data_IF_577262564919
#
_entry.id   IF_577262564919
#
_cell.length_a   1.000
_cell.length_b   1.000
_cell.length_c   1.000
_cell.angle_alpha   90.00
_cell.angle_beta   90.00
_cell.angle_gamma   90.00
#
_symmetry.space_group_name_H-M   'P 1'
#
loop_
_entity.id
_entity.type
_entity.pdbx_description
1 polymer ?
#
# COMPACT_ATOMS: atom_id res chain seq x y z
N UNK A 1 -10.82 41.50 0.65
CA UNK A 1 -10.58 40.89 1.93
C UNK A 1 -10.17 39.54 0.61
N UNK A 2 -8.65 39.63 0.34
CA UNK A 2 -8.18 37.91 0.28
C UNK A 2 -8.64 37.01 0.52
N UNK A 3 -8.83 35.90 0.30
CA UNK A 3 -8.99 34.48 0.59
C UNK A 3 -7.39 34.25 0.51
N UNK A 4 -6.91 33.36 1.52
CA UNK A 4 -5.51 32.66 1.96
C UNK A 4 -5.77 31.39 1.06
N UNK A 5 -4.04 31.22 0.22
CA UNK A 5 -4.57 30.25 -0.41
C UNK A 5 -4.92 28.87 0.52
N UNK A 6 -5.31 27.70 -0.35
CA UNK A 6 -5.46 26.33 0.56
C UNK A 6 -4.27 25.95 1.12
N UNK A 7 -4.07 25.52 2.23
CA UNK A 7 -3.03 24.57 3.29
C UNK A 7 -2.76 23.15 2.44
N UNK A 8 -2.11 23.13 1.38
CA UNK A 8 -1.64 22.03 0.82
C UNK A 8 -0.84 21.10 1.61
N UNK A 9 -1.39 20.69 2.50
CA UNK A 9 -0.57 19.01 2.75
C UNK A 9 0.46 18.41 1.89
N UNK A 10 1.24 19.10 1.53
CA UNK A 10 2.29 18.04 0.80
C UNK A 10 2.45 16.90 0.70
N UNK A 11 2.33 15.69 0.35
CA UNK A 11 2.03 14.69 0.39
C UNK A 11 3.91 14.42 -0.11
N UNK A 12 4.54 14.06 0.87
CA UNK A 12 5.91 13.41 1.25
C UNK A 12 5.84 12.26 1.23
N UNK A 13 5.67 11.67 -0.30
CA UNK A 13 5.71 10.02 -0.90
C UNK A 13 6.15 10.06 -2.56
N UNK A 14 7.61 9.34 -2.74
CA UNK A 14 7.54 9.18 -4.08
C UNK A 14 7.75 7.48 -4.07
N UNK A 15 7.39 7.59 -5.52
CA UNK A 15 7.32 5.70 -6.05
C UNK A 15 8.86 5.32 -5.72
N UNK A 16 9.22 4.49 -5.84
CA UNK A 16 10.43 3.79 -5.92
C UNK A 16 10.86 3.72 -6.83
N UNK A 17 12.21 4.60 -7.55
CA UNK A 17 12.39 4.71 -8.48
C UNK A 17 14.08 3.79 -9.13
N UNK A 18 13.47 3.02 -9.82
CA UNK A 18 14.42 2.03 -10.14
C UNK A 18 15.69 2.81 -11.31
N UNK A 19 15.45 3.94 -11.54
CA UNK A 19 17.11 4.64 -12.01
C UNK A 19 17.80 5.95 -11.28
N UNK A 20 17.46 5.55 -9.77
CA UNK A 20 17.74 6.05 -8.90
C UNK A 20 18.47 5.68 -7.94
N UNK A 21 19.30 5.92 -7.48
CA UNK A 21 20.19 5.47 -6.10
C UNK A 21 19.38 5.50 -4.71
N UNK A 22 18.92 4.16 -4.04
CA UNK A 22 18.02 4.73 -2.70
C UNK A 22 18.86 5.71 -1.78
N UNK A 23 19.91 5.33 -1.30
CA UNK A 23 20.43 5.91 -0.93
C UNK A 23 20.25 7.93 -0.98
N UNK A 24 20.28 8.12 -1.89
CA UNK A 24 20.70 9.35 -2.77
C UNK A 24 19.26 10.18 -2.57
N UNK A 25 18.23 9.91 -2.79
CA UNK A 25 16.85 9.92 -2.75
C UNK A 25 16.29 10.50 -1.23
N UNK A 26 17.11 8.97 -0.43
CA UNK A 26 16.92 9.23 1.39
C UNK A 26 17.41 10.58 1.81
N UNK A 27 18.87 10.39 1.36
CA UNK A 27 19.27 11.67 2.39
C UNK A 27 18.90 13.16 1.27
N UNK A 28 18.43 13.00 0.20
CA UNK A 28 18.03 14.54 -0.50
C UNK A 28 16.27 14.60 0.82
N UNK A 29 15.31 13.85 0.85
CA UNK A 29 14.62 14.17 2.00
C UNK A 29 14.68 14.36 3.12
N UNK A 30 15.58 13.51 3.58
CA UNK A 30 15.86 13.52 5.37
C UNK A 30 17.38 14.67 5.42
N UNK A 31 18.12 15.26 4.10
CA UNK A 31 18.99 16.46 4.63
C UNK A 31 19.09 17.68 3.73
N UNK A 32 18.75 17.21 2.38
CA UNK A 32 18.22 19.12 1.57
C UNK A 32 16.82 18.96 2.03
N UNK A 33 15.50 18.55 1.76
CA UNK A 33 14.47 18.69 2.02
C UNK A 33 13.98 18.97 4.09
N UNK A 34 14.79 18.42 4.53
CA UNK A 34 14.45 18.51 5.78
C UNK A 34 13.36 17.84 6.19
N UNK A 35 12.97 16.90 5.79
CA UNK A 35 11.69 16.29 6.39
C UNK A 35 12.17 14.70 7.10
N UNK A 36 11.32 15.25 8.53
CA UNK A 36 11.41 14.24 9.09
C UNK A 36 10.32 13.16 8.98
N UNK A 37 9.17 13.37 7.94
CA UNK A 37 8.35 12.24 7.85
C UNK A 37 7.75 12.29 6.50
N UNK A 38 8.42 10.81 5.81
CA UNK A 38 7.98 10.58 4.06
C UNK A 38 8.17 9.26 4.48
N UNK A 39 8.10 8.97 3.01
CA UNK A 39 7.34 7.81 2.26
C UNK A 39 7.83 7.16 0.68
N UNK A 40 8.01 5.78 0.99
CA UNK A 40 8.63 5.33 -0.69
C UNK A 40 7.17 4.13 -0.77
N UNK A 41 6.90 4.81 -2.00
CA UNK A 41 5.76 4.00 -2.42
C UNK A 41 5.82 3.16 -3.22
N UNK A 42 6.00 1.45 -3.00
CA UNK A 42 5.77 0.67 -4.19
C UNK A 42 4.87 1.27 -5.61
N UNK A 43 5.07 0.78 -6.68
CA UNK A 43 4.29 1.18 -7.77
C UNK A 43 3.19 0.49 -7.66
N UNK A 44 1.69 0.74 -8.21
CA UNK A 44 0.29 -0.13 -8.24
C UNK A 44 0.21 -0.42 -9.24
N UNK A 45 1.39 -1.23 -9.62
CA UNK A 45 1.22 -2.15 -10.86
C UNK A 45 0.44 -3.63 -10.60
N UNK A 46 -0.45 -3.85 -11.25
CA UNK A 46 -0.54 -5.54 -11.45
C UNK A 46 0.09 -6.58 -11.54
N UNK A 47 0.17 -7.89 -11.59
CA UNK A 47 0.50 -8.78 -11.78
C UNK A 47 0.89 -9.00 -12.85
N UNK A 48 0.13 -8.71 -14.01
CA UNK A 48 0.88 -8.46 -15.49
C UNK A 48 1.40 -7.73 -16.06
N UNK A 49 2.02 -6.44 -14.98
CA UNK A 49 2.50 -5.70 -15.31
C UNK A 49 4.28 -6.19 -15.32
N UNK A 50 4.71 -5.69 -16.48
CA UNK A 50 6.54 -5.94 -16.12
C UNK A 50 7.09 -5.29 -15.43
N UNK A 51 6.72 -4.84 -14.52
CA UNK A 51 7.74 -4.34 -13.33
C UNK A 51 9.18 -4.63 -12.73
N UNK A 52 10.25 -4.22 -13.20
CA UNK A 52 11.30 -4.47 -12.58
C UNK A 52 11.76 -4.24 -10.75
N UNK A 53 11.15 -5.34 -10.51
CA UNK A 53 10.93 -5.98 -9.31
C UNK A 53 12.20 -5.55 -8.74
N UNK A 54 13.34 -6.32 -9.31
CA UNK A 54 15.28 -6.19 -8.74
C UNK A 54 15.47 -4.86 -9.07
N UNK A 55 14.99 -4.19 -9.47
CA UNK A 55 15.48 -2.16 -9.29
C UNK A 55 14.90 -1.47 -8.15
N UNK A 56 13.27 -1.72 -8.05
CA UNK A 56 12.86 -1.35 -6.83
C UNK A 56 13.14 -2.24 -5.64
N UNK A 57 13.51 -3.53 -5.73
CA UNK A 57 13.94 -4.16 -4.39
C UNK A 57 15.35 -3.30 -3.93
N UNK A 58 16.75 -3.03 -5.23
CA UNK A 58 17.74 -2.17 -4.87
C UNK A 58 17.69 -1.05 -4.76
N UNK A 59 16.35 -0.07 -5.15
CA UNK A 59 16.28 0.98 -4.42
C UNK A 59 15.90 0.95 -2.80
N UNK A 60 14.87 0.21 -2.62
CA UNK A 60 14.37 0.02 -1.05
C UNK A 60 15.39 -0.46 -0.20
N UNK A 61 16.50 -1.21 -0.33
CA UNK A 61 17.30 -1.75 0.20
C UNK A 61 18.59 -0.77 -0.10
N UNK A 62 19.10 0.55 -0.75
CA UNK A 62 19.78 1.41 -0.69
C UNK A 62 19.73 2.44 0.11
N UNK A 63 18.34 2.44 0.18
CA UNK A 63 17.70 3.75 1.38
C UNK A 63 17.40 2.90 2.50
N UNK A 64 16.87 1.74 2.67
CA UNK A 64 16.91 1.12 3.85
C UNK A 64 18.56 1.22 4.89
N UNK A 65 19.60 1.09 3.88
CA UNK A 65 20.88 0.81 4.59
C UNK A 65 21.29 1.86 4.81
N UNK A 66 21.02 2.96 4.01
CA UNK A 66 21.15 4.71 4.25
C UNK A 66 20.30 5.17 5.71
N UNK A 67 19.12 4.70 5.69
CA UNK A 67 18.21 5.15 6.78
C UNK A 67 18.59 4.38 8.43
N UNK A 68 18.81 3.12 8.26
CA UNK A 68 19.44 2.57 9.31
C UNK A 68 20.99 2.82 9.69
N UNK A 69 21.65 3.28 8.99
CA UNK A 69 23.15 4.05 9.27
C UNK A 69 23.28 5.31 9.85
N UNK A 70 21.92 6.27 9.53
CA UNK A 70 21.89 7.69 9.50
C UNK A 70 21.66 7.64 11.23
N UNK A 71 21.00 6.57 11.78
CA UNK A 71 20.03 6.36 13.59
C UNK A 71 19.80 7.21 13.93
N UNK A 72 19.00 8.45 13.37
CA UNK A 72 18.28 9.84 14.00
C UNK A 72 16.79 8.96 14.59
N UNK A 73 17.00 9.60 15.20
CA UNK A 73 14.96 8.69 16.13
C UNK A 73 14.11 9.91 15.61
N UNK A 74 14.45 11.02 14.98
CA UNK A 74 13.10 11.81 15.00
C UNK A 74 13.06 11.58 13.05
N UNK A 75 13.84 10.96 12.42
CA UNK A 75 13.21 10.44 11.10
C UNK A 75 12.54 9.16 11.13
N UNK A 76 11.03 9.56 10.36
CA UNK A 76 10.13 8.37 10.02
C UNK A 76 10.15 7.94 8.84
N UNK A 77 10.04 7.06 7.77
CA UNK A 77 9.85 6.69 6.69
C UNK A 77 9.01 5.34 6.91
N UNK A 78 7.89 5.74 6.56
CA UNK A 78 6.90 4.62 6.81
C UNK A 78 7.01 3.89 5.94
N UNK A 79 7.33 3.08 5.39
CA UNK A 79 7.53 1.76 5.22
C UNK A 79 8.83 0.99 5.71
N UNK A 80 9.64 1.40 6.21
CA UNK A 80 11.15 1.01 7.00
C UNK A 80 10.34 0.86 8.46
N UNK A 81 9.72 1.78 8.97
CA UNK A 81 9.26 1.77 10.21
C UNK A 81 8.00 0.41 10.57
N UNK A 82 7.28 0.34 9.13
CA UNK A 82 6.39 -0.33 9.49
C UNK A 82 6.58 -1.66 9.24
N UNK A 83 7.60 -2.14 8.52
CA UNK A 83 7.71 -3.51 8.43
C UNK A 83 8.47 -4.48 9.55
N UNK A 84 9.54 -3.16 10.15
CA UNK A 84 10.13 -4.03 11.42
C UNK A 84 9.66 -3.92 12.79
N UNK A 85 8.20 -2.58 12.66
CA UNK A 85 7.33 -2.75 13.61
C UNK A 85 6.70 -3.98 13.69
N UNK A 86 6.19 -4.54 12.91
CA UNK A 86 5.44 -5.66 12.79
C UNK A 86 6.27 -6.86 12.88
N UNK A 87 7.62 -6.50 12.82
CA UNK A 87 8.14 -7.92 12.96
C UNK A 87 8.35 -7.85 14.77
N UNK A 88 8.96 -6.84 15.56
CA UNK A 88 9.11 -6.71 17.01
C UNK A 88 8.14 -6.40 17.76
N UNK A 89 7.18 -5.72 17.48
CA UNK A 89 5.81 -5.55 18.50
C UNK A 89 4.24 -6.20 17.79
N UNK A 90 3.68 -6.79 18.42
CA UNK A 90 2.68 -7.21 17.86
C UNK A 90 1.17 -5.74 18.04
N UNK A 91 1.79 -4.57 18.86
CA UNK A 91 0.72 -3.62 19.31
C UNK A 91 1.52 -2.31 18.20
N UNK A 92 2.08 -2.81 17.23
CA UNK A 92 2.86 -1.77 15.99
C UNK A 92 1.25 -0.92 15.25
N UNK A 93 0.65 -0.19 14.91
CA UNK A 93 0.23 0.78 13.94
C UNK A 93 0.21 -0.21 12.49
N UNK A 94 -0.53 -0.90 12.52
CA UNK A 94 -0.69 -1.51 11.54
C UNK A 94 -1.22 -0.93 9.53
N UNK A 95 -0.46 -1.34 8.64
CA UNK A 95 -1.10 -0.65 7.73
C UNK A 95 -1.73 -1.44 6.68
N UNK A 96 -2.91 -0.75 5.97
CA UNK A 96 -3.54 -1.79 5.41
C UNK A 96 -2.61 -2.19 3.99
N UNK A 97 -2.32 -2.82 3.40
CA UNK A 97 -1.90 -3.35 2.39
C UNK A 97 -0.31 -3.24 2.35
N UNK A 98 0.52 -3.56 3.55
CA UNK A 98 1.62 -3.66 3.96
C UNK A 98 2.03 -4.45 5.07
N UNK A 99 1.34 -4.61 6.16
CA UNK A 99 0.83 -5.59 7.13
C UNK A 99 0.21 -6.64 6.87
N UNK A 100 0.37 -7.67 7.59
CA UNK A 100 -0.53 -8.63 8.32
C UNK A 100 -1.62 -8.81 9.20
N UNK A 101 -2.18 -9.59 8.89
CA UNK A 101 -3.68 -9.67 9.75
C UNK A 101 -4.36 -8.40 10.40
N UNK A 102 -4.65 -7.29 9.40
CA UNK A 102 -5.42 -5.95 9.43
C UNK A 102 -6.99 -6.66 9.55
N UNK A 103 -7.15 -7.50 10.07
CA UNK A 103 -8.52 -8.23 10.18
C UNK A 103 -9.30 -7.18 10.87
N UNK A 104 -9.77 -6.30 10.17
CA UNK A 104 -11.23 -5.28 10.42
C UNK A 104 -11.33 -3.73 9.43
N UNK A 105 -9.99 -3.49 9.06
CA UNK A 105 -9.95 -2.22 8.31
C UNK A 105 -10.32 -2.64 7.54
N UNK A 106 -11.38 -2.02 6.71
CA UNK A 106 -12.15 -1.43 4.84
C UNK A 106 -11.70 -0.17 4.90
N UNK A 107 -11.01 -0.06 3.75
CA UNK A 107 -11.38 1.64 2.97
C UNK A 107 -12.09 1.56 2.04
N UNK A 108 -12.94 2.36 2.19
CA UNK A 108 -13.89 3.07 1.26
C UNK A 108 -13.61 4.23 0.61
N UNK A 109 -13.69 4.26 -0.91
CA UNK A 109 -13.95 5.57 -1.96
C UNK A 109 -15.03 5.93 -2.17
N UNK A 110 -15.06 7.14 -1.94
CA UNK A 110 -16.73 7.80 -2.13
C UNK A 110 -16.05 9.03 -3.26
N UNK A 111 -16.90 9.03 -4.69
CA UNK A 111 -16.64 9.76 -5.70
C UNK A 111 -17.40 10.96 -5.56
N UNK A 112 -16.99 12.16 -6.08
CA UNK A 112 -17.71 13.88 -6.42
C UNK A 112 -19.27 13.74 -6.36
N UNK A 113 -19.74 12.24 -7.11
CA UNK A 113 -20.96 12.54 -7.12
C UNK A 113 -21.80 11.32 -6.12
N UNK A 114 -21.14 11.00 -4.94
CA UNK A 114 -21.35 10.24 -3.42
C UNK A 114 -21.86 8.88 -4.41
N UNK A 115 -20.93 8.60 -5.32
CA UNK A 115 -20.87 6.87 -5.40
C UNK A 115 -20.04 6.52 -4.38
N UNK A 116 -20.45 5.44 -3.59
CA UNK A 116 -19.30 4.85 -2.58
C UNK A 116 -18.57 3.25 -3.36
N UNK A 117 -17.24 2.82 -3.67
CA UNK A 117 -16.60 1.49 -3.98
C UNK A 117 -16.07 1.39 -2.85
N UNK A 118 -15.18 -0.07 -3.23
CA UNK A 118 -14.11 -0.17 -2.38
C UNK A 118 -12.76 0.56 -2.56
N UNK A 119 -11.59 0.20 -1.87
CA UNK A 119 -10.14 0.88 -1.99
C UNK A 119 -10.19 1.25 -3.78
N UNK A 120 -9.51 2.43 -3.15
CA UNK A 120 -9.08 3.13 -4.56
C UNK A 120 -7.65 2.82 -5.65
N UNK A 121 -7.24 1.80 -4.53
CA UNK A 121 -5.94 1.16 -5.07
C UNK A 121 -6.15 0.04 -5.82
N UNK A 122 -7.25 -0.73 -5.97
CA UNK A 122 -7.88 -1.86 -6.82
C UNK A 122 -8.30 -1.05 -8.59
N UNK A 123 -8.40 0.14 -8.65
CA UNK A 123 -9.23 0.80 -9.67
C UNK A 123 -7.92 0.38 -11.32
N UNK A 124 -6.82 0.34 -10.98
CA UNK A 124 -5.99 -0.29 -12.49
C UNK A 124 -6.21 -1.63 -12.23
N UNK A 125 -7.05 -2.54 -11.91
CA UNK A 125 -7.54 -3.62 -11.98
C UNK A 125 -8.30 -3.99 -13.37
N UNK A 126 -9.78 -2.80 -13.28
CA UNK A 126 -10.94 -3.15 -13.95
C UNK A 126 -11.17 -4.27 -13.36
N UNK A 127 -11.18 -4.46 -12.14
CA UNK A 127 -12.14 -5.77 -12.21
C UNK A 127 -13.47 -5.29 -11.56
N UNK A 128 -14.51 -6.04 -11.85
CA UNK A 128 -15.88 -5.48 -11.45
C UNK A 128 -16.07 -5.75 -9.71
N UNK A 129 -15.17 -5.72 -9.29
CA UNK A 129 -14.73 -5.79 -7.83
C UNK A 129 -14.70 -4.15 -7.11
N UNK A 130 -14.74 -3.05 -7.89
CA UNK A 130 -14.62 -1.90 -7.96
C UNK A 130 -15.64 -1.25 -8.62
N UNK A 131 -16.58 -1.98 -8.83
CA UNK A 131 -18.05 -1.20 -9.01
C UNK A 131 -18.22 -0.59 -7.86
N UNK A 132 -19.30 0.66 -8.48
CA UNK A 132 -20.09 1.05 -7.17
C UNK A 132 -20.87 0.53 -6.36
N UNK A 133 -20.91 0.42 -5.13
CA UNK A 133 -21.61 -0.74 -4.50
C UNK A 133 -23.07 0.04 -4.13
N UNK A 134 -22.78 1.59 -4.30
CA UNK A 134 -24.26 1.92 -4.56
C UNK A 134 -24.29 3.79 -3.89
N UNK A 135 -25.27 4.72 -4.17
CA UNK A 135 -24.67 6.29 -3.48
C UNK A 135 -24.79 6.53 -2.19
N UNK A 136 -23.76 7.21 -1.13
CA UNK A 136 -23.40 7.55 -0.02
C UNK A 136 -25.15 7.72 0.95
N UNK A 137 -25.72 8.57 -0.05
CA UNK A 137 -27.35 9.04 0.87
C UNK A 137 -28.12 7.82 0.93
N UNK A 138 -28.04 6.85 0.08
CA UNK A 138 -28.97 5.49 0.20
C UNK A 138 -28.39 4.23 1.15
N UNK A 139 -27.63 4.14 1.03
CA UNK A 139 -26.87 3.32 2.33
C UNK A 139 -26.29 3.52 3.13
N UNK A 140 -26.60 2.37 4.17
CA UNK A 140 -25.90 1.96 5.61
C UNK A 140 -25.27 1.21 5.59
N UNK A 141 -24.22 1.18 6.64
CA UNK A 141 -23.08 0.51 6.51
C UNK A 141 -23.33 -0.91 7.23
N UNK A 142 -24.38 -1.18 7.61
CA UNK A 142 -24.13 -2.83 7.56
C UNK A 142 -24.80 -3.09 6.07
N UNK A 143 -25.60 -2.01 5.34
CA UNK A 143 -25.82 -2.66 4.16
C UNK A 143 -24.76 -2.71 3.24
N UNK A 144 -23.49 -1.84 2.87
CA UNK A 144 -22.42 -2.11 2.75
C UNK A 144 -21.81 -3.40 2.95
N UNK A 145 -21.82 -3.72 3.83
CA UNK A 145 -20.90 -4.59 4.42
C UNK A 145 -21.24 -6.17 4.34
N UNK A 146 -22.73 -6.16 3.84
CA UNK A 146 -23.34 -7.09 3.09
C UNK A 146 -23.21 -7.28 1.64
N UNK A 147 -23.01 -6.47 1.09
CA UNK A 147 -22.50 -5.79 -0.20
C UNK A 147 -21.52 -7.66 -1.08
N UNK A 148 -22.02 -8.36 -1.67
CA UNK A 148 -21.04 -8.98 -1.91
C UNK A 148 -20.05 -8.87 -2.84
N UNK A 149 -19.37 -7.51 -3.06
CA UNK A 149 -17.95 -7.26 -3.71
C UNK A 149 -17.56 -6.46 -2.52
N UNK A 150 -17.98 -6.26 -1.57
CA UNK A 150 -17.00 -5.80 -0.27
C UNK A 150 -16.91 -6.86 0.83
N UNK A 151 -17.98 -8.25 0.87
CA UNK A 151 -17.48 -9.23 1.28
C UNK A 151 -16.77 -10.33 0.45
N UNK A 152 -16.35 -9.94 -0.73
CA UNK A 152 -15.26 -10.60 -1.38
C UNK A 152 -14.19 -10.12 -1.25
N UNK A 153 -14.27 -8.39 -1.36
CA UNK A 153 -12.91 -8.04 -1.15
C UNK A 153 -12.25 -8.02 0.68
N UNK A 154 -12.92 -8.12 1.52
CA UNK A 154 -12.56 -8.70 2.72
C UNK A 154 -12.62 -10.11 3.00
N UNK A 155 -13.25 -11.05 2.16
CA UNK A 155 -12.33 -12.50 2.10
C UNK A 155 -11.03 -12.20 1.40
N UNK A 156 -10.86 -11.64 0.63
CA UNK A 156 -9.16 -11.72 -0.17
C UNK A 156 -8.49 -11.17 0.59
N UNK A 157 -8.79 -10.00 1.10
CA UNK A 157 -7.99 -9.35 1.73
C UNK A 157 -7.42 -10.11 3.18
N UNK A 158 -8.55 -10.97 4.08
CA UNK A 158 -7.96 -12.04 4.85
C UNK A 158 -7.34 -13.31 4.40
N UNK A 159 -7.22 -13.60 2.91
CA UNK A 159 -6.93 -15.00 2.48
C UNK A 159 -5.56 -14.69 1.82
N UNK A 160 -4.45 -15.73 1.96
CA UNK A 160 -3.43 -15.84 1.42
C UNK A 160 -3.66 -16.23 0.19
N UNK A 161 -2.82 -15.69 -1.53
CA UNK A 161 -2.70 -16.32 -2.41
C UNK A 161 -2.40 -17.89 -2.39
N UNK A 162 -2.48 -18.79 -3.10
CA UNK A 162 -1.99 -20.13 -3.16
C UNK A 162 -0.56 -20.30 -3.32
N UNK A 163 -0.19 -19.20 -3.67
CA UNK A 163 1.71 -19.59 -3.85
C UNK A 163 2.48 -18.63 -3.07
N UNK A 164 1.56 -18.41 -1.76
CA UNK A 164 1.98 -17.52 -0.93
C UNK A 164 2.24 -18.22 0.26
N UNK A 165 1.83 -19.34 0.59
CA UNK A 165 1.29 -20.12 1.70
C UNK A 165 2.47 -20.56 2.20
N UNK A 166 3.36 -21.07 1.61
CA UNK A 166 4.65 -21.60 2.33
C UNK A 166 6.11 -20.67 2.68
N UNK A 167 5.38 -19.09 2.09
CA UNK A 167 6.67 -18.23 1.99
C UNK A 167 6.76 -17.92 3.31
N UNK A 168 8.34 -17.46 3.74
CA UNK A 168 8.82 -17.32 5.56
C UNK A 168 8.34 -16.00 6.18
N UNK A 169 7.16 -15.44 4.94
CA UNK A 169 7.29 -13.95 5.25
C UNK A 169 6.02 -13.59 4.78
N UNK A 170 4.97 -14.95 5.09
CA UNK A 170 3.88 -14.39 4.88
C UNK A 170 3.04 -13.96 6.33
N UNK A 171 3.99 -14.03 7.48
CA UNK A 171 2.72 -13.58 8.62
C UNK A 171 3.54 -11.85 8.58
N UNK A 172 4.18 -11.53 8.03
CA UNK A 172 4.24 -10.07 7.54
C UNK A 172 3.67 -9.32 6.86
N UNK A 173 4.03 -9.67 5.57
CA UNK A 173 3.60 -9.51 3.76
C UNK A 173 1.92 -9.67 3.86
N UNK A 174 1.39 -10.98 4.59
CA UNK A 174 0.51 -11.39 4.10
C UNK A 174 0.05 -10.85 2.12
N UNK A 175 1.01 -12.08 1.33
CA UNK A 175 1.03 -12.07 0.14
C UNK A 175 0.85 -10.55 -0.62
N UNK A 176 0.85 -9.28 0.18
CA UNK A 176 1.18 -7.93 -0.44
C UNK A 176 -0.16 -7.31 -0.79
N UNK A 177 -0.23 -6.04 -1.53
CA UNK A 177 -1.06 -5.67 -1.77
C UNK A 177 -2.17 -6.31 -3.03
N UNK A 178 -3.64 -6.25 -3.01
CA UNK A 178 -4.42 -7.04 -3.83
C UNK A 178 -4.11 -6.61 -4.97
N UNK A 179 -4.00 -5.35 -5.56
CA UNK A 179 -3.55 -4.61 -7.16
C UNK A 179 -2.06 -5.56 -7.26
N UNK A 180 -1.53 -5.79 -6.63
CA UNK A 180 -0.13 -6.22 -7.18
C UNK A 180 -0.70 -7.65 -7.14
N UNK A 181 -1.31 -8.29 -6.73
CA UNK A 181 -1.92 -9.59 -7.28
C UNK A 181 -2.89 -10.05 -8.32
N UNK A 182 -2.82 -8.72 -8.79
CA UNK A 182 -4.23 -8.85 -9.58
C UNK A 182 -3.64 -9.41 -10.88
N UNK A 183 -4.48 -10.46 -11.86
CA UNK A 183 -3.87 -10.82 -13.44
C UNK A 183 -5.47 -10.89 -14.00
N UNK A 184 -5.20 -10.63 -15.03
CA UNK A 184 -6.48 -11.22 -15.96
C UNK A 184 -6.70 -12.45 -15.77
N UNK A 185 -6.25 -13.84 -15.91
CA UNK A 185 -6.07 -14.91 -15.88
C UNK A 185 -6.32 -15.93 -14.74
N UNK A 186 -6.44 -15.07 -13.56
CA UNK A 186 -6.53 -15.67 -12.20
C UNK A 186 -6.85 -14.84 -10.87
N UNK A 187 -7.63 -13.23 -11.38
CA UNK A 187 -7.55 -12.42 -10.67
C UNK A 187 -6.70 -11.73 -9.35
N UNK A 188 -7.52 -11.78 -8.37
CA UNK A 188 -6.40 -11.19 -6.87
C UNK A 188 -6.01 -12.47 -6.52
N UNK A 189 -5.78 -14.08 -7.33
CA UNK A 189 -5.32 -15.05 -6.28
C UNK A 189 -4.31 -15.66 -6.80
N UNK A 190 -3.01 -14.75 -7.12
CA UNK A 190 -1.24 -14.71 -7.64
C UNK A 190 -0.29 -14.27 -6.03
N UNK A 191 0.23 -14.43 -6.51
CA UNK A 191 1.35 -14.64 -5.46
C UNK A 191 1.81 -12.43 -6.05
N UNK A 192 2.28 -11.86 -5.39
CA UNK A 192 2.67 -10.51 -6.01
C UNK A 192 3.63 -10.69 -6.48
N UNK A 193 4.14 -10.30 -7.45
CA UNK A 193 5.70 -9.67 -7.60
C UNK A 193 7.18 -9.05 -7.21
N UNK A 194 6.02 -8.30 -6.88
CA UNK A 194 6.96 -6.60 -6.37
C UNK A 194 7.81 -6.54 -5.89
N UNK A 195 7.71 -7.41 -4.65
CA UNK A 195 9.25 -7.01 -3.18
C UNK A 195 9.97 -8.05 -2.58
N UNK A 196 9.47 -8.88 -2.18
CA UNK A 196 9.90 -9.81 -1.64
C UNK A 196 9.89 -11.60 -1.77
N UNK A 197 10.56 -11.62 -2.83
CA UNK A 197 11.39 -13.00 -3.92
C UNK A 197 11.96 -13.27 -2.44
#
# INVERSE_FOLDING_TARGET
MAAGPPFRRARNSLCGNIKANGADIYHHFADVLKRQRFDFLIPDDHHDDLTDSEGIGRFLNEALDAWFADGRAELFVRIFNTDPGTLLDKQFSRVSGMSANVESACAFTVTADGLLRIDDTLRSTSDEIVNPVGHVRDLSLAGVLKNTAVEEYLSLSSTLPDGGKDCVWNNVCHGGRLVNRFSQANRLNNKQHSVYQ
#
